data_IF_388380226727
#
_entry.id   IF_388380226727
#
_cell.length_a   1.000
_cell.length_b   1.000
_cell.length_c   1.000
_cell.angle_alpha   90.00
_cell.angle_beta   90.00
_cell.angle_gamma   90.00
#
_symmetry.space_group_name_H-M   'P 1'
#
loop_
_entity.id
_entity.type
_entity.pdbx_description
1 polymer ?
#
# COMPACT_ATOMS: atom_id res chain seq x y z
N UNK A 1 1.91 -5.86 -8.42
CA UNK A 1 1.20 -5.27 -9.58
C UNK A 1 1.56 -3.76 -9.23
N UNK A 2 2.42 -3.02 -10.25
CA UNK A 2 2.81 -1.74 -10.25
C UNK A 2 2.25 -0.46 -10.97
N UNK A 3 1.89 0.77 -10.27
CA UNK A 3 0.95 1.85 -11.00
C UNK A 3 1.68 2.93 -10.47
N UNK A 4 0.70 3.71 -10.42
CA UNK A 4 1.11 5.32 -9.79
C UNK A 4 -0.57 5.70 -9.16
N UNK A 5 -0.69 6.31 -7.78
CA UNK A 5 -1.69 7.00 -6.97
C UNK A 5 -2.18 8.14 -8.37
N UNK A 6 -2.90 8.29 -8.65
CA UNK A 6 -3.41 9.25 -9.80
C UNK A 6 -4.25 10.30 -9.37
N UNK A 7 -5.37 9.95 -8.74
CA UNK A 7 -6.32 10.79 -7.44
C UNK A 7 -7.00 10.33 -6.17
N UNK A 8 -7.08 10.77 -5.41
CA UNK A 8 -7.84 10.19 -4.45
C UNK A 8 -8.59 11.58 -4.00
N UNK A 9 -10.24 11.08 -3.56
CA UNK A 9 -10.85 11.51 -2.69
C UNK A 9 -11.07 11.74 -1.29
N UNK A 10 -10.34 12.44 -0.39
CA UNK A 10 -10.46 12.49 1.07
C UNK A 10 -11.98 12.48 1.29
N UNK A 11 -12.83 13.13 0.88
CA UNK A 11 -14.41 12.65 1.92
C UNK A 11 -14.99 11.56 1.39
N UNK A 12 -14.80 10.93 0.34
CA UNK A 12 -15.18 9.21 -0.02
C UNK A 12 -13.83 8.52 0.47
N UNK A 13 -12.83 8.70 0.60
CA UNK A 13 -12.16 7.49 1.55
C UNK A 13 -11.70 6.39 0.31
N UNK A 14 -11.53 7.14 -1.58
CA UNK A 14 -11.68 6.49 -1.92
C UNK A 14 -10.12 7.13 -2.70
N UNK A 15 -9.37 6.21 -3.67
CA UNK A 15 -8.16 6.52 -4.42
C UNK A 15 -8.48 5.70 -5.59
N UNK A 16 -7.66 5.52 -6.70
CA UNK A 16 -7.58 5.13 -8.02
C UNK A 16 -6.07 5.28 -8.56
N UNK A 17 -5.56 4.15 -8.61
CA UNK A 17 -3.58 4.40 -9.30
C UNK A 17 -4.29 3.30 -10.89
N UNK A 18 -3.73 4.37 -11.29
CA UNK A 18 -3.54 4.11 -12.50
C UNK A 18 -2.24 2.64 -12.98
N UNK A 19 -2.67 1.50 -13.02
CA UNK A 19 -1.46 0.20 -13.12
C UNK A 19 -1.00 0.56 -14.24
N UNK A 20 0.29 0.20 -14.47
CA UNK A 20 1.19 -0.11 -15.76
C UNK A 20 0.38 -0.57 -17.01
N UNK A 21 -0.05 -1.76 -17.05
CA UNK A 21 -1.11 -2.00 -17.65
C UNK A 21 -2.24 -1.30 -18.64
N UNK A 22 -2.18 -0.26 -17.83
CA UNK A 22 -2.99 1.27 -17.98
C UNK A 22 -4.61 1.00 -17.26
N UNK A 23 -4.98 -0.23 -16.46
CA UNK A 23 -5.95 -0.30 -16.00
C UNK A 23 -6.13 0.79 -15.02
N UNK A 24 -7.47 1.55 -14.93
CA UNK A 24 -7.75 2.28 -13.79
C UNK A 24 -8.15 1.04 -12.07
N UNK A 25 -7.18 1.18 -11.35
CA UNK A 25 -8.01 0.34 -10.21
C UNK A 25 -8.31 0.98 -8.95
N UNK A 26 -9.04 0.25 -8.02
CA UNK A 26 -9.85 1.52 -6.89
C UNK A 26 -9.09 0.86 -5.76
N UNK A 27 -8.36 1.87 -4.81
CA UNK A 27 -8.30 1.50 -3.38
C UNK A 27 -8.60 2.48 -2.21
N UNK A 28 -8.87 1.85 -1.04
CA UNK A 28 -9.46 2.59 -0.13
C UNK A 28 -7.94 3.12 0.99
N UNK A 29 -8.00 3.90 1.60
CA UNK A 29 -6.21 4.60 1.80
C UNK A 29 -5.86 3.16 3.32
N UNK A 30 -6.88 2.84 3.91
CA UNK A 30 -6.51 1.87 4.65
C UNK A 30 -5.56 0.44 4.38
N UNK A 31 -5.44 0.38 3.10
CA UNK A 31 -4.59 -0.69 2.03
C UNK A 31 -3.27 -0.51 2.51
N UNK A 32 -2.93 1.17 2.45
CA UNK A 32 -1.57 1.52 2.47
C UNK A 32 -0.95 1.14 3.82
N UNK A 33 -0.03 0.47 4.03
CA UNK A 33 0.81 0.00 4.49
C UNK A 33 2.15 0.71 5.00
N UNK A 34 2.47 1.85 4.36
CA UNK A 34 3.48 2.77 4.54
C UNK A 34 3.27 3.93 4.78
N UNK A 35 2.02 4.62 5.19
CA UNK A 35 2.13 6.18 4.59
C UNK A 35 2.83 7.15 5.17
N UNK A 36 2.85 8.19 4.29
CA UNK A 36 3.89 9.29 4.21
C UNK A 36 2.92 10.73 3.98
N UNK A 37 1.73 10.92 4.56
CA UNK A 37 1.12 12.13 4.81
C UNK A 37 0.61 12.70 3.59
N UNK A 38 1.06 11.97 2.27
CA UNK A 38 1.26 12.16 0.84
C UNK A 38 0.30 10.85 0.11
N UNK A 39 -0.29 11.04 -0.59
CA UNK A 39 -1.01 9.97 -1.49
C UNK A 39 -0.50 10.02 -2.92
N UNK A 40 -0.80 11.15 -3.43
CA UNK A 40 -1.31 11.45 -4.83
C UNK A 40 0.45 11.47 -5.62
N UNK A 41 0.83 10.97 -6.61
CA UNK A 41 1.61 11.04 -7.42
C UNK A 41 2.42 9.93 -7.05
N UNK A 42 2.45 9.35 -6.03
CA UNK A 42 3.56 8.42 -5.80
C UNK A 42 3.30 7.06 -6.74
N UNK A 43 4.67 6.16 -7.18
CA UNK A 43 4.40 5.12 -7.76
C UNK A 43 4.22 3.98 -6.23
N UNK A 44 3.36 3.09 -6.65
CA UNK A 44 3.26 2.34 -5.38
C UNK A 44 3.09 0.56 -6.32
N UNK A 45 3.32 -0.23 -5.27
CA UNK A 45 3.66 -1.89 -5.67
C UNK A 45 1.84 -2.01 -4.52
N UNK A 46 1.69 -3.24 -5.16
CA UNK A 46 0.02 -3.24 -4.46
C UNK A 46 -0.16 -5.11 -4.98
N UNK A 47 -1.40 -5.59 -4.45
CA UNK A 47 -2.04 -7.34 -4.81
C UNK A 47 -3.36 -6.36 -5.26
N UNK A 48 -3.89 -7.24 -6.27
CA UNK A 48 -5.08 -7.35 -6.41
C UNK A 48 -5.72 -8.79 -6.05
N UNK A 49 -6.37 -8.77 -4.76
CA UNK A 49 -7.29 -10.06 -4.95
C UNK A 49 -8.21 -10.24 -5.64
N UNK A 50 -8.25 -11.21 -6.09
CA UNK A 50 -9.48 -11.80 -7.34
C UNK A 50 -10.12 -10.83 -8.30
N UNK A 51 -11.03 -11.60 -8.82
CA UNK A 51 -11.34 -10.42 -10.34
C UNK A 51 -12.04 -8.80 -9.99
N UNK A 52 -11.95 -8.91 -8.72
CA UNK A 52 -12.35 -7.41 -8.38
C UNK A 52 -11.59 -6.05 -8.36
N UNK A 53 -11.66 -5.24 -8.80
CA UNK A 53 -10.67 -4.13 -9.56
C UNK A 53 -10.41 -2.93 -7.96
N UNK A 54 -9.96 -4.08 -7.48
CA UNK A 54 -9.77 -3.41 -5.48
C UNK A 54 -8.51 -3.98 -5.15
N UNK A 55 -7.12 -2.78 -5.13
CA UNK A 55 -5.52 -3.00 -4.59
C UNK A 55 -5.89 -3.03 -3.44
N UNK A 56 -5.16 -4.33 -2.77
CA UNK A 56 -4.93 -4.29 -1.47
C UNK A 56 -3.24 -4.29 -1.11
N UNK A 57 -3.10 -4.34 -0.03
CA UNK A 57 -1.29 -4.26 0.43
C UNK A 57 -0.70 -3.30 -0.30
N UNK A 58 -1.30 -2.42 -0.29
CA UNK A 58 -0.37 -1.51 -1.26
C UNK A 58 1.21 -0.64 -0.14
N UNK A 59 1.77 -0.46 -1.07
CA UNK A 59 3.37 0.12 -0.54
C UNK A 59 3.67 1.25 -1.76
N UNK A 60 3.55 2.06 -0.64
CA UNK A 60 4.19 3.76 -1.36
C UNK A 60 5.63 3.29 -1.75
N UNK A 61 5.84 3.40 -2.95
CA UNK A 61 7.52 2.97 -3.51
C UNK A 61 8.34 4.70 -3.34
N UNK A 62 8.54 5.11 -2.04
CA UNK A 62 8.79 6.65 -1.24
C UNK A 62 9.58 6.56 -0.62
N UNK A 63 11.16 7.52 -0.46
CA UNK A 63 11.74 7.32 0.40
C UNK A 63 12.66 5.64 0.74
N UNK A 64 12.24 5.06 1.58
CA UNK A 64 13.29 2.98 1.75
C UNK A 64 11.50 2.73 1.87
N UNK A 65 10.81 2.52 0.87
CA UNK A 65 9.57 1.28 1.13
C UNK A 65 10.03 0.50 1.27
N UNK A 66 10.74 -0.46 1.32
CA UNK A 66 11.13 -1.63 2.02
C UNK A 66 10.96 -2.19 3.85
N UNK A 67 11.05 -0.81 4.15
CA UNK A 67 10.82 -0.35 5.74
C UNK A 67 9.67 -1.24 6.63
N UNK A 68 8.61 -1.39 5.49
CA UNK A 68 7.38 -1.83 6.08
C UNK A 68 7.69 -3.33 6.03
N UNK A 69 8.81 -3.89 5.58
CA UNK A 69 8.59 -5.41 6.24
C UNK A 69 9.66 -5.31 7.38
N UNK A 70 11.05 -4.48 7.79
CA UNK A 70 11.34 -4.70 8.76
C UNK A 70 11.21 -3.82 9.91
N UNK A 71 9.83 -3.48 10.46
CA UNK A 71 8.98 -3.77 11.39
C UNK A 71 8.39 -4.98 11.64
N UNK A 72 8.04 -5.55 10.53
CA UNK A 72 7.38 -6.84 11.09
C UNK A 72 7.89 -8.04 11.18
N UNK A 73 9.32 -7.76 10.85
CA UNK A 73 10.27 -8.66 11.65
C UNK A 73 10.79 -8.43 13.18
N UNK A 74 10.71 -6.80 13.69
CA UNK A 74 11.07 -6.84 15.22
C UNK A 74 9.61 -7.39 16.03
N UNK A 75 8.65 -6.97 15.32
CA UNK A 75 7.30 -7.92 16.29
C UNK A 75 7.15 -9.18 16.60
N UNK A 76 7.70 -10.10 15.59
CA UNK A 76 7.75 -11.46 15.67
C UNK A 76 9.24 -11.69 16.10
N UNK A 77 10.18 -10.90 16.86
CA UNK A 77 11.48 -11.14 17.36
C UNK A 77 11.20 -11.02 18.98
N UNK A 78 10.21 -10.26 19.34
CA UNK A 78 10.35 -9.84 20.08
C UNK A 78 8.97 -10.66 21.08
N UNK A 79 7.95 -11.55 20.38
CA UNK A 79 7.13 -12.47 20.78
C UNK A 79 7.70 -13.31 21.27
N UNK A 80 9.02 -14.64 20.39
CA UNK A 80 9.46 -15.24 20.63
C UNK A 80 10.35 -15.07 22.41
N UNK A 81 10.74 -13.75 22.69
CA UNK A 81 11.35 -13.52 23.93
C UNK A 81 10.39 -13.50 25.07
N UNK A 82 8.79 -13.51 25.15
CA UNK A 82 8.08 -13.13 26.37
C UNK A 82 7.67 -15.05 26.28
N UNK A 83 7.91 -15.76 26.10
CA UNK A 83 7.79 -17.10 25.87
C UNK A 83 9.29 -18.13 26.46
N UNK A 84 10.14 -17.61 26.85
CA UNK A 84 10.95 -18.14 27.72
C UNK A 84 11.57 -17.78 29.22
#
# INVERSE_FOLDING_TARGET
MQGRIVKFNETLNVGVIKADDGRKIRFVPGEIRNPNGRIVGYDVDFVQPGPCRKAADIILLTGSPWEVFANSANNHANADRRAS
#
